data_IF_758720708496
#
_entry.id   IF_758720708496
#
_cell.length_a   1.000
_cell.length_b   1.000
_cell.length_c   1.000
_cell.angle_alpha   90.00
_cell.angle_beta   90.00
_cell.angle_gamma   90.00
#
_symmetry.space_group_name_H-M   'P 1'
#
loop_
_entity.id
_entity.type
_entity.pdbx_description
1 polymer ?
#
# COMPACT_ATOMS: atom_id res chain seq x y z
N UNK A 1 36.16 -31.38 -51.16
CA UNK A 1 34.81 -31.82 -51.31
C UNK A 1 34.52 -31.29 -49.53
N UNK A 2 34.14 -30.21 -49.36
CA UNK A 2 33.99 -30.06 -48.29
C UNK A 2 32.96 -31.07 -47.43
N UNK A 3 33.59 -31.72 -46.56
CA UNK A 3 32.95 -32.51 -45.68
C UNK A 3 31.97 -31.94 -44.72
N UNK A 4 30.82 -32.00 -44.75
CA UNK A 4 29.68 -31.42 -44.05
C UNK A 4 30.12 -31.96 -42.97
N UNK A 5 30.48 -31.30 -42.06
CA UNK A 5 30.42 -31.08 -40.60
C UNK A 5 29.24 -31.57 -39.78
N UNK A 6 28.59 -32.49 -40.20
CA UNK A 6 27.44 -32.71 -39.31
C UNK A 6 27.51 -32.72 -37.98
N UNK A 7 26.88 -31.56 -37.96
CA UNK A 7 27.13 -31.46 -36.53
C UNK A 7 25.88 -32.01 -35.47
N UNK A 8 26.53 -33.07 -34.76
CA UNK A 8 25.16 -33.38 -33.49
C UNK A 8 24.02 -33.41 -33.34
N UNK A 9 24.06 -31.69 -33.27
CA UNK A 9 23.14 -30.37 -32.58
C UNK A 9 22.08 -30.59 -33.71
N UNK A 10 22.57 -30.95 -34.76
CA UNK A 10 21.40 -30.69 -36.31
C UNK A 10 20.98 -31.98 -36.95
N UNK A 11 20.83 -33.06 -35.70
CA UNK A 11 20.90 -34.70 -36.14
C UNK A 11 19.19 -34.45 -36.10
N UNK A 12 18.76 -35.46 -36.45
CA UNK A 12 17.00 -35.92 -36.47
C UNK A 12 16.96 -36.38 -34.77
N UNK A 13 17.89 -36.94 -34.46
CA UNK A 13 17.72 -37.37 -32.95
C UNK A 13 17.29 -36.31 -32.29
N UNK A 14 18.69 -35.78 -32.03
CA UNK A 14 18.35 -34.12 -31.62
C UNK A 14 16.82 -33.16 -31.86
N UNK A 15 16.90 -33.09 -33.04
CA UNK A 15 15.32 -32.62 -33.10
C UNK A 15 14.58 -33.74 -32.55
N UNK A 16 14.60 -34.70 -32.71
CA UNK A 16 12.89 -35.47 -31.75
C UNK A 16 13.32 -35.29 -30.56
N UNK A 17 14.56 -35.08 -29.76
CA UNK A 17 14.44 -34.90 -28.31
C UNK A 17 14.15 -33.66 -27.91
N UNK A 18 14.31 -32.87 -28.48
CA UNK A 18 13.42 -31.41 -28.73
C UNK A 18 12.65 -31.37 -28.48
N UNK A 19 11.91 -31.96 -29.75
CA UNK A 19 10.36 -32.49 -29.44
C UNK A 19 9.62 -32.53 -28.24
N UNK A 20 10.08 -33.84 -27.95
CA UNK A 20 9.74 -34.80 -26.70
C UNK A 20 9.62 -33.43 -25.71
N UNK A 21 10.74 -33.16 -25.60
CA UNK A 21 10.79 -32.07 -24.38
C UNK A 21 9.99 -30.83 -24.30
N UNK A 22 9.76 -30.19 -25.74
CA UNK A 22 8.52 -29.63 -25.99
C UNK A 22 6.95 -30.22 -25.08
N UNK A 23 6.80 -31.39 -25.81
CA UNK A 23 5.43 -32.10 -25.01
C UNK A 23 5.92 -32.39 -24.01
N UNK A 24 6.87 -32.35 -22.64
CA UNK A 24 6.77 -33.20 -21.63
C UNK A 24 6.62 -30.87 -21.12
N UNK A 25 7.11 -30.13 -21.16
CA UNK A 25 6.78 -28.88 -20.68
C UNK A 25 5.23 -28.17 -21.43
N UNK A 26 4.57 -28.71 -22.55
CA UNK A 26 3.31 -28.57 -22.68
C UNK A 26 2.46 -29.57 -21.89
N UNK A 27 2.71 -30.48 -21.71
CA UNK A 27 2.01 -31.27 -20.24
C UNK A 27 1.72 -30.63 -19.09
N UNK A 28 3.14 -30.93 -18.43
CA UNK A 28 3.26 -30.38 -17.49
C UNK A 28 2.80 -28.69 -17.55
N UNK A 29 2.31 -27.39 -18.04
CA UNK A 29 1.87 -26.22 -18.24
C UNK A 29 1.09 -26.59 -17.87
N UNK A 30 -0.16 -27.58 -19.44
CA UNK A 30 -1.27 -27.88 -18.66
C UNK A 30 -1.65 -27.96 -17.40
N UNK A 31 -1.12 -28.97 -16.89
CA UNK A 31 -1.55 -29.61 -15.47
C UNK A 31 -1.31 -28.56 -14.36
N UNK A 32 -0.73 -27.57 -14.55
CA UNK A 32 -0.13 -26.30 -13.56
C UNK A 32 -1.30 -25.47 -13.98
N UNK A 33 -1.84 -25.14 -15.27
CA UNK A 33 -2.94 -24.13 -15.65
C UNK A 33 -4.10 -24.24 -14.98
N UNK A 34 -4.12 -25.64 -14.69
CA UNK A 34 -5.68 -25.80 -13.71
C UNK A 34 -6.06 -26.37 -12.84
N UNK A 35 -4.62 -25.84 -11.81
CA UNK A 35 -4.74 -25.74 -10.37
C UNK A 35 -5.58 -24.51 -9.79
N UNK A 36 -5.69 -24.23 -8.37
CA UNK A 36 -6.00 -23.11 -7.69
C UNK A 36 -5.45 -21.98 -7.65
N UNK A 37 -6.16 -20.65 -7.71
CA UNK A 37 -5.82 -19.65 -8.01
C UNK A 37 -4.36 -19.28 -7.04
N UNK A 38 -3.90 -19.75 -6.21
CA UNK A 38 -2.68 -19.57 -5.38
C UNK A 38 -1.50 -20.15 -6.50
N UNK A 39 -1.85 -21.44 -6.65
CA UNK A 39 -1.40 -21.91 -7.36
C UNK A 39 -0.86 -21.75 -9.04
N UNK A 40 -1.70 -21.38 -9.73
CA UNK A 40 -1.98 -20.48 -10.71
C UNK A 40 -1.24 -19.31 -10.66
N UNK A 41 -0.66 -18.28 -9.74
CA UNK A 41 0.19 -17.63 -9.00
C UNK A 41 1.71 -18.08 -9.51
N UNK A 42 1.98 -18.77 -8.43
CA UNK A 42 2.89 -19.74 -8.65
C UNK A 42 3.47 -19.93 -10.11
N UNK A 43 2.62 -21.12 -10.77
CA UNK A 43 2.87 -21.55 -11.99
C UNK A 43 3.00 -20.23 -12.74
N UNK A 44 2.94 -18.98 -12.68
CA UNK A 44 3.26 -17.78 -12.98
C UNK A 44 4.76 -17.18 -12.75
N UNK A 45 4.80 -17.21 -11.42
CA UNK A 45 6.05 -17.22 -11.12
C UNK A 45 7.11 -18.21 -11.75
N UNK A 46 6.74 -19.40 -11.60
CA UNK A 46 7.71 -20.46 -12.42
C UNK A 46 7.95 -20.00 -13.83
N UNK A 47 6.92 -19.63 -14.66
CA UNK A 47 7.36 -19.27 -15.92
C UNK A 47 8.43 -17.79 -16.31
N UNK A 48 7.68 -17.11 -15.63
CA UNK A 48 8.89 -15.73 -15.45
C UNK A 48 9.87 -15.77 -14.45
N UNK A 49 10.46 -17.10 -14.07
CA UNK A 49 11.88 -17.73 -13.34
C UNK A 49 12.81 -17.05 -14.63
N UNK A 50 12.80 -17.99 -15.97
CA UNK A 50 13.59 -17.84 -16.96
C UNK A 50 13.88 -19.29 -17.44
N UNK A 51 13.84 -19.96 -16.23
CA UNK A 51 14.04 -22.03 -16.78
C UNK A 51 14.14 -22.37 -17.97
N UNK A 52 12.89 -21.77 -18.32
CA UNK A 52 12.28 -22.31 -19.64
C UNK A 52 12.79 -21.16 -20.86
N UNK A 53 13.80 -21.52 -21.64
CA UNK A 53 14.28 -20.48 -22.58
C UNK A 53 13.04 -19.86 -23.96
N UNK A 54 11.65 -20.04 -23.40
CA UNK A 54 10.95 -19.90 -24.41
C UNK A 54 10.81 -19.06 -26.03
N UNK A 55 11.90 -18.37 -25.76
CA UNK A 55 12.16 -17.50 -26.97
C UNK A 55 13.18 -18.61 -28.32
N UNK A 56 13.63 -19.61 -27.90
CA UNK A 56 14.71 -20.38 -28.35
C UNK A 56 13.27 -21.21 -29.69
N UNK A 57 12.27 -21.56 -28.97
CA UNK A 57 10.85 -22.16 -29.61
C UNK A 57 11.10 -21.66 -30.91
N UNK A 58 10.54 -22.21 -31.89
CA UNK A 58 10.38 -21.56 -33.46
C UNK A 58 8.64 -21.90 -33.48
N UNK A 59 8.45 -21.35 -34.96
CA UNK A 59 7.02 -20.66 -34.93
C UNK A 59 6.34 -22.43 -35.68
N UNK A 60 6.97 -23.46 -35.52
CA UNK A 60 6.35 -25.01 -35.80
C UNK A 60 6.39 -25.20 -34.15
N UNK A 61 7.04 -25.61 -33.38
CA UNK A 61 7.00 -25.78 -32.03
C UNK A 61 5.65 -25.25 -31.13
N UNK A 62 5.70 -24.03 -31.29
CA UNK A 62 4.47 -23.06 -31.43
C UNK A 62 3.05 -23.59 -31.90
N UNK A 63 3.49 -23.88 -32.65
CA UNK A 63 2.03 -24.44 -33.90
C UNK A 63 0.92 -25.88 -33.44
N UNK A 64 2.16 -26.59 -32.85
CA UNK A 64 2.26 -28.61 -33.11
C UNK A 64 1.99 -28.01 -30.96
N UNK A 65 2.41 -26.87 -30.20
CA UNK A 65 1.70 -27.29 -29.50
C UNK A 65 0.87 -25.86 -28.59
N UNK A 66 -0.02 -25.88 -29.08
CA UNK A 66 -1.17 -24.96 -28.44
C UNK A 66 -2.00 -25.26 -27.32
N UNK A 67 -1.76 -26.26 -26.44
CA UNK A 67 -2.47 -26.30 -25.31
C UNK A 67 -1.31 -25.69 -24.84
N UNK A 68 0.05 -25.94 -24.73
CA UNK A 68 1.04 -24.46 -24.15
C UNK A 68 0.84 -23.28 -24.06
N UNK A 69 0.13 -22.55 -25.11
CA UNK A 69 -0.54 -21.20 -25.65
C UNK A 69 -1.41 -21.14 -24.58
N UNK A 70 -2.71 -21.87 -24.72
CA UNK A 70 -3.65 -22.21 -23.48
C UNK A 70 -3.28 -21.73 -22.38
N UNK A 71 -2.46 -22.77 -21.74
CA UNK A 71 -1.76 -22.95 -20.05
C UNK A 71 -1.24 -21.58 -20.09
N UNK A 72 -0.58 -21.06 -20.70
CA UNK A 72 0.28 -19.59 -20.65
C UNK A 72 -0.64 -18.60 -20.73
N UNK A 73 -1.93 -18.97 -21.57
CA UNK A 73 -2.45 -17.99 -21.89
C UNK A 73 -3.39 -17.57 -20.22
N UNK A 74 -4.15 -18.35 -20.13
CA UNK A 74 -5.07 -18.95 -18.41
C UNK A 74 -3.90 -18.24 -17.58
N UNK A 75 -2.65 -18.08 -17.13
CA UNK A 75 -2.14 -17.69 -16.35
C UNK A 75 -1.85 -16.23 -16.54
N UNK A 76 -1.62 -15.50 -17.47
CA UNK A 76 -1.27 -14.42 -18.24
C UNK A 76 -2.66 -13.61 -17.36
N UNK A 77 -4.30 -14.08 -17.97
CA UNK A 77 -5.48 -13.65 -17.75
C UNK A 77 -5.26 -13.55 -15.99
N UNK A 78 -4.97 -14.70 -15.46
CA UNK A 78 -5.23 -14.58 -13.71
C UNK A 78 -4.48 -13.83 -13.23
N UNK A 79 -3.09 -13.43 -13.59
CA UNK A 79 -2.25 -12.26 -13.40
C UNK A 79 -2.58 -10.77 -13.15
N UNK A 80 -3.37 -10.65 -15.07
CA UNK A 80 -3.74 -9.30 -15.36
C UNK A 80 -5.08 -8.95 -14.41
N UNK A 81 -5.97 -10.14 -13.73
CA UNK A 81 -6.80 -9.95 -12.65
C UNK A 81 -6.76 -9.84 -11.50
N UNK A 82 -5.75 -10.16 -10.62
CA UNK A 82 -4.85 -10.15 -9.48
C UNK A 82 -4.52 -8.67 -9.67
N UNK A 83 -3.25 -8.18 -10.65
CA UNK A 83 -2.96 -6.88 -10.63
C UNK A 83 -3.90 -6.21 -10.53
N UNK A 84 -5.20 -5.69 -10.98
CA UNK A 84 -5.99 -4.90 -11.31
C UNK A 84 -6.61 -5.08 -9.73
N UNK A 85 -6.78 -6.48 -9.03
CA UNK A 85 -7.24 -6.27 -8.01
C UNK A 85 -6.49 -5.09 -7.24
N UNK A 86 -5.16 -5.72 -6.93
CA UNK A 86 -4.48 -4.71 -6.39
C UNK A 86 -3.62 -3.48 -6.46
N UNK A 87 -4.28 -2.93 -7.43
CA UNK A 87 -4.16 -1.75 -8.11
C UNK A 87 -5.40 -0.69 -7.52
N UNK A 88 -6.56 -1.48 -7.88
CA UNK A 88 -7.81 -0.64 -6.91
C UNK A 88 -7.80 -0.67 -5.47
N UNK A 89 -7.06 -1.64 -4.88
CA UNK A 89 -7.37 -2.08 -3.74
C UNK A 89 -5.86 -0.61 -2.84
N UNK A 90 -4.68 -0.51 -3.70
CA UNK A 90 -3.44 0.87 -3.27
C UNK A 90 -4.60 1.95 -3.52
N UNK A 91 -5.49 2.46 -4.49
CA UNK A 91 -6.37 3.61 -4.81
C UNK A 91 -6.99 3.68 -3.20
N UNK A 92 -7.70 2.61 -3.34
CA UNK A 92 -8.76 2.88 -1.97
C UNK A 92 -8.13 3.30 -0.45
N UNK A 93 -6.94 2.53 -0.51
CA UNK A 93 -5.83 2.91 0.74
C UNK A 93 -5.10 4.83 0.36
N UNK A 94 -5.22 4.67 -0.88
CA UNK A 94 -4.51 6.38 -0.81
C UNK A 94 -5.96 7.24 -0.61
N UNK A 95 -7.21 6.91 -0.90
CA UNK A 95 -7.81 7.99 -0.67
C UNK A 95 -8.44 8.21 0.83
N UNK A 96 -8.10 6.86 1.44
CA UNK A 96 -8.25 6.69 3.04
C UNK A 96 -7.30 7.24 3.68
N UNK A 97 -5.85 6.99 3.46
CA UNK A 97 -4.58 7.75 4.11
C UNK A 97 -5.18 8.78 4.00
N UNK A 98 -5.14 10.03 2.57
CA UNK A 98 -5.77 11.75 2.42
C UNK A 98 -6.54 11.95 3.40
N UNK A 99 -7.85 11.09 3.36
CA UNK A 99 -8.60 11.41 4.48
C UNK A 99 -8.31 11.45 5.98
N UNK A 100 -7.22 10.20 6.51
CA UNK A 100 -6.87 10.41 7.66
C UNK A 100 -5.72 11.54 7.95
N UNK A 101 -5.14 11.73 7.19
CA UNK A 101 -3.94 12.78 7.04
C UNK A 101 -4.91 14.27 7.01
N UNK A 102 -6.25 14.57 6.23
CA UNK A 102 -6.69 15.63 6.50
C UNK A 102 -7.39 15.70 8.03
N UNK A 103 -8.20 15.01 8.84
CA UNK A 103 -8.74 14.91 10.06
C UNK A 103 -7.53 15.29 11.09
N UNK A 104 -6.57 14.66 10.80
CA UNK A 104 -4.92 14.71 11.72
C UNK A 104 -4.39 16.53 11.64
N UNK A 105 -4.62 16.80 10.17
CA UNK A 105 -4.17 18.03 9.78
C UNK A 105 -5.16 19.33 10.45
N UNK A 106 -6.24 18.67 10.56
CA UNK A 106 -7.83 19.67 11.24
C UNK A 106 -7.48 20.04 12.74
N UNK A 107 -7.30 18.64 13.47
CA UNK A 107 -7.03 18.26 14.68
C UNK A 107 -6.01 19.15 15.54
N UNK A 108 -4.62 19.02 14.81
CA UNK A 108 -3.93 20.01 15.14
C UNK A 108 -3.69 21.57 15.07
N UNK A 109 -4.59 22.06 14.06
CA UNK A 109 -5.29 23.25 13.92
C UNK A 109 -5.87 23.72 14.80
N UNK A 110 -7.05 22.64 15.33
CA UNK A 110 -7.81 22.92 16.44
C UNK A 110 -7.12 23.48 17.71
N UNK A 111 -6.47 22.22 17.78
CA UNK A 111 -5.71 21.85 19.33
C UNK A 111 -4.63 23.47 19.38
N UNK A 112 -4.17 23.84 18.26
CA UNK A 112 -3.63 25.34 18.41
C UNK A 112 -4.33 26.71 18.77
N UNK A 113 -5.96 26.19 18.32
CA UNK A 113 -6.56 27.44 18.98
C UNK A 113 -7.00 27.35 20.12
N UNK A 114 -7.52 26.00 20.49
CA UNK A 114 -7.88 25.70 21.92
C UNK A 114 -6.68 26.23 23.00
N UNK A 115 -5.33 25.81 22.56
CA UNK A 115 -3.85 26.53 23.38
C UNK A 115 -4.31 27.57 23.48
N UNK A 116 -4.07 28.33 22.12
CA UNK A 116 -4.23 30.02 22.26
C UNK A 116 -5.70 30.12 23.27
N UNK A 117 -6.79 30.02 23.53
CA UNK A 117 -7.55 30.53 24.15
C UNK A 117 -7.60 29.59 25.31
N UNK A 118 -6.93 28.78 25.89
CA UNK A 118 -6.36 28.19 27.37
C UNK A 118 -5.57 29.42 27.61
N UNK A 119 -4.37 29.66 27.09
CA UNK A 119 -3.52 30.70 27.22
C UNK A 119 -3.98 32.08 27.76
N UNK A 120 -5.31 32.18 26.83
CA UNK A 120 -5.73 33.82 27.13
C UNK A 120 -6.75 33.63 28.33
N UNK A 121 -7.77 32.58 28.80
CA UNK A 121 -8.16 32.51 29.81
C UNK A 121 -7.63 32.28 30.75
N UNK A 122 -6.04 31.95 31.36
CA UNK A 122 -5.04 31.85 31.93
C UNK A 122 -4.65 33.45 32.45
N UNK A 123 -4.51 34.08 31.31
CA UNK A 123 -4.08 35.67 31.55
C UNK A 123 -5.29 35.97 32.02
N UNK A 124 -6.27 36.08 31.98
CA UNK A 124 -7.58 36.83 32.34
C UNK A 124 -7.91 36.64 33.49
N UNK A 125 -7.39 34.71 34.04
CA UNK A 125 -7.94 34.44 35.81
C UNK A 125 -6.80 35.41 36.27
N UNK A 126 -5.72 35.14 36.26
CA UNK A 126 -4.83 35.88 36.72
C UNK A 126 -5.23 37.62 37.11
N UNK A 127 -5.31 38.44 35.91
CA UNK A 127 -5.91 39.54 36.15
C UNK A 127 -6.93 39.67 37.05
N UNK A 128 -8.26 39.04 36.67
CA UNK A 128 -8.96 39.29 37.69
C UNK A 128 -8.92 38.75 39.01
N UNK A 129 -7.84 37.91 39.31
CA UNK A 129 -7.93 37.43 40.70
C UNK A 129 -6.88 38.83 41.50
N UNK A 130 -6.28 39.58 40.64
CA UNK A 130 -5.13 40.52 41.27
C UNK A 130 -6.81 41.56 41.24
N UNK A 131 -7.21 42.26 40.04
CA UNK A 131 -8.08 43.39 40.78
C UNK A 131 -9.11 42.65 41.57
N UNK A 132 -9.62 41.52 42.05
CA UNK A 132 -10.64 41.12 43.03
C UNK A 132 -10.01 41.31 44.23
N UNK A 133 -8.40 40.92 44.44
CA UNK A 133 -7.88 41.39 45.58
C UNK A 133 -7.64 42.88 45.91
N UNK A 134 -7.41 43.79 44.81
CA UNK A 134 -7.30 44.89 44.63
C UNK A 134 -8.88 46.10 45.51
N UNK A 135 -9.76 45.45 44.98
CA UNK A 135 -11.10 45.92 44.90
C UNK A 135 -11.89 45.48 46.13
N UNK A 136 -11.51 44.00 46.80
CA UNK A 136 -11.89 43.25 48.45
C UNK A 136 -10.43 44.40 49.27
N UNK A 137 -9.85 44.90 49.44
CA UNK A 137 -9.05 45.68 49.89
C UNK A 137 -9.55 47.22 49.81
N UNK A 138 -9.93 47.74 48.84
CA UNK A 138 -10.68 49.07 49.08
C UNK A 138 -12.07 48.80 49.73
N UNK A 139 -13.11 47.75 49.63
CA UNK A 139 -14.20 47.73 50.31
C UNK A 139 -13.67 47.47 52.08
N UNK A 140 -13.10 46.63 52.53
CA UNK A 140 -12.90 46.41 53.90
C UNK A 140 -12.22 47.55 54.38
N UNK A 141 -11.20 48.53 53.79
CA UNK A 141 -10.72 49.63 53.83
C UNK A 141 -12.41 50.33 54.24
N UNK A 142 -13.11 50.80 53.49
CA UNK A 142 -13.93 51.65 53.52
C UNK A 142 -14.94 50.92 54.21
N UNK A 143 -15.68 49.77 54.14
CA UNK A 143 -16.41 49.10 55.27
C UNK A 143 -15.78 49.26 57.16
N UNK A 144 -14.49 49.18 57.19
CA UNK A 144 -13.66 49.51 58.76
C UNK A 144 -14.32 50.72 58.85
N UNK A 145 -13.75 51.61 58.43
CA UNK A 145 -13.91 53.21 58.03
C UNK A 145 -15.34 53.38 58.72
N UNK A 146 -16.33 53.14 57.70
CA UNK A 146 -17.97 53.25 58.25
C UNK A 146 -18.70 52.99 59.68
N UNK A 147 -18.01 51.73 59.83
CA UNK A 147 -18.41 50.94 60.98
C UNK A 147 -17.59 51.36 62.45
N UNK A 148 -16.30 52.69 61.97
CA UNK A 148 -15.90 53.53 63.30
C UNK A 148 -16.96 54.47 63.01
N UNK A 149 -17.90 54.53 64.32
CA UNK A 149 -18.35 55.38 64.80
C UNK A 149 -17.44 56.57 65.32
N UNK A 150 -17.82 57.65 65.55
CA UNK A 150 -17.62 58.68 66.23
C UNK A 150 -17.17 58.76 67.70
N UNK A 151 -16.06 57.45 68.31
CA UNK A 151 -15.99 57.13 69.87
C UNK A 151 -14.20 58.05 70.02
N UNK A 152 -15.07 58.92 70.01
CA UNK A 152 -14.34 60.42 70.94
C UNK A 152 -14.86 61.65 71.77
N UNK A 153 -15.25 61.83 72.40
CA UNK A 153 -15.28 63.18 72.91
C UNK A 153 -14.56 63.84 72.71
#
# INVERSE_FOLDING_TARGET
MDDDDLQISDSEEARASITRLIKAIEGWATKESQKSEFELTAFGAALGSGIIAFHQLTSKDCRDSRNLIGAISRAKQHLEKEYKKFDNDIDKMHIKFAQEMEELDLKIIRDRKEFKHYLVSLIYAEEYNKLRRSVTNIFETLESKSNYEDGSD
#
